data_IF_322098580519
#
_entry.id   IF_322098580519
#
_cell.length_a   1.000
_cell.length_b   1.000
_cell.length_c   1.000
_cell.angle_alpha   90.00
_cell.angle_beta   90.00
_cell.angle_gamma   90.00
#
_symmetry.space_group_name_H-M   'P 1'
#
loop_
_entity.id
_entity.type
_entity.pdbx_description
1 polymer ?
#
# COMPACT_ATOMS: atom_id res chain seq x y z
N UNK A 1 9.42 -11.76 -6.96
CA UNK A 1 9.19 -10.96 -6.12
C UNK A 1 8.72 -9.63 -7.25
N UNK A 2 7.47 -9.42 -8.01
CA UNK A 2 7.34 -7.87 -8.44
C UNK A 2 5.97 -7.08 -7.92
N UNK A 3 6.20 -6.63 -7.11
CA UNK A 3 5.14 -5.31 -7.02
C UNK A 3 6.16 -4.35 -7.08
N UNK A 4 5.76 -3.66 -7.98
CA UNK A 4 6.20 -2.36 -8.70
C UNK A 4 5.26 -1.13 -9.10
N UNK A 5 5.02 -0.23 -7.92
CA UNK A 5 3.78 0.46 -8.05
C UNK A 5 4.17 1.13 -9.56
N UNK A 6 2.86 0.71 -10.17
CA UNK A 6 2.55 1.90 -11.59
C UNK A 6 2.31 3.13 -11.42
N UNK A 7 2.09 3.43 -10.52
CA UNK A 7 1.99 5.02 -9.78
C UNK A 7 1.96 5.15 -8.84
N UNK A 8 3.41 5.60 -7.78
CA UNK A 8 3.20 6.52 -6.29
C UNK A 8 2.35 7.92 -6.24
N UNK A 9 1.65 7.59 -5.55
CA UNK A 9 1.10 8.73 -5.06
C UNK A 9 1.76 9.93 -4.19
N UNK A 10 1.93 11.53 -4.38
CA UNK A 10 2.75 11.95 -3.32
C UNK A 10 1.97 12.21 -2.06
N UNK A 11 0.94 11.64 -1.68
CA UNK A 11 0.10 11.91 -0.36
C UNK A 11 0.30 10.91 0.72
N UNK A 12 0.74 11.56 1.41
CA UNK A 12 0.98 10.82 2.93
C UNK A 12 -0.91 9.73 3.34
N UNK A 13 -0.53 8.97 4.18
CA UNK A 13 -1.51 7.91 4.58
C UNK A 13 -2.59 8.76 5.23
N UNK A 14 -1.69 9.50 5.68
CA UNK A 14 -2.60 10.27 7.42
C UNK A 14 -3.24 11.81 6.56
N UNK A 15 -3.40 12.25 4.94
CA UNK A 15 -3.83 13.07 4.48
C UNK A 15 -5.03 12.40 3.90
N UNK A 16 -5.33 11.23 4.21
CA UNK A 16 -6.39 10.50 3.63
C UNK A 16 -7.45 10.52 4.48
N UNK A 17 -8.69 10.45 3.33
CA UNK A 17 -9.87 10.33 4.41
C UNK A 17 -10.25 9.45 4.76
N UNK A 18 -11.11 9.23 5.97
CA UNK A 18 -11.06 8.09 6.86
C UNK A 18 -12.57 7.76 6.10
N UNK A 19 -12.93 6.55 5.94
CA UNK A 19 -14.11 5.68 4.96
C UNK A 19 -14.70 4.94 6.23
N UNK A 20 -14.52 5.23 7.60
CA UNK A 20 -15.20 4.33 8.53
C UNK A 20 -14.46 2.76 8.81
N UNK A 21 -13.83 2.45 7.65
CA UNK A 21 -12.78 1.41 7.81
C UNK A 21 -11.47 2.02 8.23
N UNK A 22 -11.25 1.30 8.98
CA UNK A 22 -9.59 0.98 10.08
C UNK A 22 -8.43 0.82 8.42
N UNK A 23 -8.44 -0.22 7.53
CA UNK A 23 -7.52 -0.46 6.28
C UNK A 23 -8.17 -0.11 5.61
N UNK A 24 -9.04 1.11 5.43
CA UNK A 24 -9.44 1.97 4.02
C UNK A 24 -9.31 3.24 4.43
N UNK A 25 -9.01 3.75 3.48
CA UNK A 25 -8.82 5.36 3.53
C UNK A 25 -9.32 5.78 1.94
N UNK A 26 -9.64 7.04 1.55
CA UNK A 26 -10.18 7.50 0.41
C UNK A 26 -8.81 8.79 -0.01
N UNK A 27 -8.27 8.35 -0.95
CA UNK A 27 -7.51 9.87 -1.51
C UNK A 27 -8.34 10.48 -2.58
N UNK A 28 -8.87 11.77 -1.57
CA UNK A 28 -9.28 12.57 -2.33
C UNK A 28 -8.76 13.56 -3.75
N UNK A 29 -7.45 13.22 -3.79
CA UNK A 29 -6.64 13.77 -5.04
C UNK A 29 -6.48 12.78 -6.27
N UNK A 30 -6.38 11.57 -5.98
CA UNK A 30 -6.86 10.29 -6.92
C UNK A 30 -8.16 10.31 -7.30
N UNK A 31 -9.47 10.26 -6.27
CA UNK A 31 -10.27 10.07 -6.24
C UNK A 31 -10.74 8.50 -6.10
N UNK A 32 -9.52 7.64 -5.37
CA UNK A 32 -9.43 6.24 -5.29
C UNK A 32 -9.73 5.62 -3.82
N UNK A 33 -10.02 4.76 -3.88
CA UNK A 33 -9.58 3.87 -2.32
C UNK A 33 -8.59 3.33 -2.30
N UNK A 34 -7.68 3.70 -0.91
CA UNK A 34 -6.56 3.09 -0.95
C UNK A 34 -6.41 2.33 0.46
N UNK A 35 -6.05 1.10 0.10
CA UNK A 35 -5.88 -0.28 1.08
C UNK A 35 -5.10 -0.61 1.31
N UNK A 36 -4.71 -0.85 3.40
CA UNK A 36 -3.73 -0.72 4.42
C UNK A 36 -3.20 -2.42 3.77
N UNK A 37 -2.14 -2.31 3.36
CA UNK A 37 -1.68 -3.91 3.20
C UNK A 37 -0.55 -3.88 4.33
N UNK A 38 -0.28 -5.56 5.16
CA UNK A 38 0.34 -5.42 6.46
C UNK A 38 1.38 -6.50 5.92
N UNK A 39 1.02 -7.06 4.86
CA UNK A 39 2.18 -8.12 4.43
C UNK A 39 2.19 -8.33 2.73
N UNK A 40 3.09 -8.83 2.38
CA UNK A 40 3.54 -9.00 0.91
C UNK A 40 1.80 -9.75 -0.09
N UNK A 41 1.02 -10.71 0.84
CA UNK A 41 0.12 -11.47 0.55
C UNK A 41 -0.83 -10.41 0.50
N UNK A 42 -1.49 -9.66 1.15
CA UNK A 42 -2.20 -8.25 0.47
C UNK A 42 -1.74 -7.49 -0.34
N UNK A 43 -0.27 -7.25 -0.28
CA UNK A 43 0.00 -6.50 -1.51
C UNK A 43 -0.45 -6.94 -2.75
N UNK A 44 0.14 -8.57 -2.90
CA UNK A 44 -0.78 -9.22 -4.65
C UNK A 44 -1.76 -9.30 -4.31
N UNK A 45 -2.72 -9.01 -3.68
CA UNK A 45 -3.94 -9.33 -3.67
C UNK A 45 -4.34 -7.90 -4.11
N UNK A 46 -3.88 -6.61 -3.82
CA UNK A 46 -4.77 -5.66 -4.18
C UNK A 46 -3.76 -5.38 -5.70
N UNK A 47 -2.93 -6.14 -6.01
CA UNK A 47 -1.99 -5.56 -7.63
C UNK A 47 -2.98 -6.40 -8.30
N UNK A 48 -3.37 -7.43 -8.36
CA UNK A 48 -4.23 -8.75 -8.76
C UNK A 48 -5.29 -8.01 -9.39
N UNK A 49 -5.61 -6.82 -8.68
CA UNK A 49 -7.11 -6.21 -8.91
C UNK A 49 -6.95 -4.52 -8.87
N UNK A 50 -5.50 -4.33 -9.33
CA UNK A 50 -4.78 -2.65 -9.91
C UNK A 50 -5.50 -1.95 -8.48
N UNK A 51 -5.65 -2.61 -7.46
CA UNK A 51 -5.98 -1.71 -6.30
C UNK A 51 -4.76 0.05 -6.12
N UNK A 52 -5.90 0.60 -5.20
CA UNK A 52 -4.12 1.88 -4.22
C UNK A 52 -4.05 1.32 -3.46
N UNK A 53 -2.85 1.18 -2.63
CA UNK A 53 -2.56 -0.03 -1.53
C UNK A 53 -1.22 1.30 -0.97
N UNK A 54 -1.90 1.26 0.61
CA UNK A 54 -0.62 1.72 1.52
C UNK A 54 0.38 0.89 2.31
N UNK A 55 1.44 0.73 2.27
CA UNK A 55 2.39 -0.79 2.70
C UNK A 55 2.35 -0.12 3.83
N UNK A 56 2.30 -0.78 5.01
CA UNK A 56 2.26 -1.07 6.16
C UNK A 56 2.92 -1.86 7.03
N UNK A 57 4.22 -2.94 7.23
CA UNK A 57 4.13 -3.62 7.66
C UNK A 57 3.76 -3.64 9.13
N UNK A 58 3.31 -4.73 9.79
CA UNK A 58 3.49 -4.25 11.26
C UNK A 58 4.74 -4.96 11.84
N UNK A 59 5.58 -4.20 12.12
CA UNK A 59 6.56 -4.62 12.44
C UNK A 59 6.59 -5.97 13.60
N UNK A 60 7.07 -6.97 13.58
CA UNK A 60 7.51 -7.93 13.88
C UNK A 60 9.48 -7.71 13.88
N UNK A 61 9.54 -7.80 15.48
CA UNK A 61 11.25 -7.64 15.14
C UNK A 61 11.71 -9.50 14.93
N UNK A 62 12.19 -9.55 13.88
CA UNK A 62 12.96 -10.89 13.14
C UNK A 62 13.41 -10.88 11.90
N UNK A 63 14.41 -9.75 11.39
CA UNK A 63 15.87 -10.88 10.73
C UNK A 63 15.11 -11.18 9.44
N UNK A 64 15.78 -10.41 8.26
CA UNK A 64 16.73 -10.76 7.00
C UNK A 64 15.08 -11.34 6.29
N UNK A 65 14.83 -10.51 5.20
CA UNK A 65 15.81 -10.17 3.84
C UNK A 65 15.17 -9.07 3.40
N UNK A 66 15.96 -8.17 2.72
CA UNK A 66 16.14 -6.77 2.03
C UNK A 66 15.13 -6.70 0.57
N UNK A 67 14.28 -7.01 0.38
CA UNK A 67 13.76 -6.60 -1.08
C UNK A 67 12.44 -5.29 -1.10
N UNK A 68 12.11 -5.50 0.16
CA UNK A 68 10.56 -4.68 0.41
C UNK A 68 10.79 -3.34 1.39
N UNK A 69 11.75 -3.07 1.84
CA UNK A 69 12.03 -2.45 2.94
C UNK A 69 11.14 -0.61 2.41
N UNK A 70 11.72 -0.80 1.25
CA UNK A 70 11.84 0.34 0.14
C UNK A 70 10.40 0.51 0.09
N UNK A 71 9.56 -0.14 -0.15
CA UNK A 71 8.15 0.25 -0.07
C UNK A 71 7.52 0.56 0.98
N UNK A 72 8.39 0.40 2.05
CA UNK A 72 7.58 1.07 3.51
C UNK A 72 6.89 2.15 3.37
N UNK A 73 6.22 2.35 3.52
CA UNK A 73 5.44 4.05 3.66
C UNK A 73 4.91 5.00 2.19
N UNK A 74 5.54 3.78 1.48
CA UNK A 74 4.41 4.29 -0.29
C UNK A 74 3.25 4.60 -0.43
N UNK A 75 2.57 5.16 -0.86
CA UNK A 75 1.31 4.88 -1.60
C UNK A 75 1.05 5.11 -2.75
N UNK A 76 0.31 4.47 -3.33
CA UNK A 76 -0.12 4.23 -5.03
C UNK A 76 -0.75 2.92 -4.84
N UNK A 77 -1.06 2.96 -6.23
CA UNK A 77 -1.80 2.04 -7.36
C UNK A 77 -0.78 1.26 -7.76
N UNK A 78 -0.79 -0.54 -7.21
CA UNK A 78 0.56 -1.27 -7.35
C UNK A 78 -0.36 -2.10 -8.36
N UNK A 79 0.74 -2.48 -9.28
CA UNK A 79 0.34 -3.60 -10.73
C UNK A 79 1.31 -5.07 -10.36
N UNK A 80 0.57 -6.27 -10.35
CA UNK A 80 1.06 -7.31 -10.68
C UNK A 80 1.89 -7.50 -11.76
N UNK A 81 3.04 -7.76 -11.81
CA UNK A 81 3.92 -8.24 -12.92
C UNK A 81 3.79 -9.70 -13.16
#
# INVERSE_FOLDING_TARGET
>A
MKCEFEFVCNRKWEDLIETGNETMRFCSHCSQNVYLARDNFQLEQLASKKLCAYFAPIESPKTTTEPYLELTGLLGRVVSK
#
